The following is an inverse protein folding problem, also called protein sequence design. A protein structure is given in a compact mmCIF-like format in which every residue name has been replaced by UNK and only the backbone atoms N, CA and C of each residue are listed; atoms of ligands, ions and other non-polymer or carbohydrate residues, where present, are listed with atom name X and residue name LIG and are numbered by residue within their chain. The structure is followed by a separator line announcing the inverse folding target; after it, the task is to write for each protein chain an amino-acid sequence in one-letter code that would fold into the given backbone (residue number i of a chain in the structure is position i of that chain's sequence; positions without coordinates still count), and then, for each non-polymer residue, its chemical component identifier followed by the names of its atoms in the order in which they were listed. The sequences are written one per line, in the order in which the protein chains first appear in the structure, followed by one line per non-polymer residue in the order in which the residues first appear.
data_IF_910453751276
#
_entry.id   IF_910453751276
#
_cell.length_a   1.000
_cell.length_b   1.000
_cell.length_c   1.000
_cell.angle_alpha   90.00
_cell.angle_beta   90.00
_cell.angle_gamma   90.00
#
_symmetry.space_group_name_H-M   'P 1'
#
loop_
_entity.id
_entity.type
_entity.pdbx_description
1 polymer ?
#
# COMPACT_ATOMS: atom_id res chain seq x y z
N UNK A 1 -11.17 -8.67 -1.95
CA UNK A 1 -10.35 -7.12 -2.33
C UNK A 1 -9.28 -7.50 -1.00
N UNK A 2 -8.64 -7.90 -1.56
CA UNK A 2 -6.89 -7.55 -0.54
C UNK A 2 -6.07 -6.85 -1.71
N UNK A 3 -5.97 -5.72 -1.11
CA UNK A 3 -4.61 -5.18 -1.39
C UNK A 3 -3.46 -5.42 -2.64
N UNK A 4 -4.29 -4.96 -3.92
CA UNK A 4 -3.35 -5.39 -5.29
C UNK A 4 -2.81 -4.01 -5.14
N UNK A 5 -3.05 -3.15 -5.00
CA UNK A 5 -2.48 -1.73 -5.51
C UNK A 5 -3.18 -0.62 -4.30
N UNK A 6 -1.96 -0.89 -3.00
CA UNK A 6 -1.76 0.06 -1.83
C UNK A 6 -0.97 1.83 -2.49
N UNK A 7 -2.11 2.58 -3.79
CA UNK A 7 -1.53 3.95 -4.02
C UNK A 7 -2.62 5.05 -3.41
N UNK A 8 -2.41 5.39 -2.46
CA UNK A 8 -2.44 6.97 -2.07
C UNK A 8 -1.49 7.97 -1.77
N UNK A 9 -1.14 8.61 -2.95
CA UNK A 9 -0.87 10.64 -2.83
C UNK A 9 -1.70 11.10 -4.26
N UNK A 10 -2.23 11.74 -3.80
CA UNK A 10 -2.08 13.34 -5.00
C UNK A 10 -0.96 14.00 -4.64
N UNK A 11 0.16 14.08 -5.04
CA UNK A 11 0.56 15.13 -4.87
C UNK A 11 0.99 15.83 -6.44
N UNK A 12 0.66 17.32 -6.97
CA UNK A 12 1.21 17.63 -7.78
C UNK A 12 2.52 18.89 -6.81
N UNK A 13 3.65 18.55 -7.21
CA UNK A 13 4.63 19.17 -6.86
C UNK A 13 5.42 19.14 -8.23
N UNK A 14 5.62 20.54 -8.74
CA UNK A 14 6.60 21.04 -9.42
C UNK A 14 7.97 20.58 -9.10
N UNK A 15 9.08 19.93 -9.77
CA UNK A 15 9.73 19.83 -9.32
C UNK A 15 11.06 20.98 -9.15
N UNK A 16 11.14 21.20 -7.69
CA UNK A 16 11.53 22.05 -7.31
C UNK A 16 11.84 22.67 -5.89
N UNK A 17 11.25 22.15 -4.89
CA UNK A 17 10.92 23.02 -4.10
C UNK A 17 11.49 22.02 -2.46
N UNK A 18 11.93 22.12 -1.77
CA UNK A 18 13.15 21.67 -0.18
C UNK A 18 11.95 20.72 0.75
N UNK A 19 12.74 19.64 0.74
CA UNK A 19 11.73 18.50 2.14
C UNK A 19 11.34 19.39 3.47
N UNK A 20 11.27 20.88 3.55
CA UNK A 20 10.87 21.73 4.62
C UNK A 20 9.76 21.59 4.70
N UNK A 21 8.07 21.56 4.37
CA UNK A 21 7.41 22.23 3.99
C UNK A 21 6.23 20.97 4.39
N UNK A 22 6.94 19.77 5.28
CA UNK A 22 5.63 18.99 5.54
C UNK A 22 4.69 19.06 6.48
N UNK A 23 4.36 19.82 7.33
CA UNK A 23 3.17 20.28 8.10
C UNK A 23 2.65 21.02 7.47
N UNK A 24 1.99 21.82 6.86
CA UNK A 24 1.11 23.11 5.84
C UNK A 24 0.60 21.93 5.09
N UNK A 25 1.05 20.91 4.47
CA UNK A 25 0.06 20.10 3.54
C UNK A 25 -0.87 19.24 3.67
N UNK A 26 -0.57 18.58 5.19
CA UNK A 26 -1.15 17.51 6.02
C UNK A 26 -2.70 18.07 5.73
N UNK A 27 -2.99 18.91 5.51
CA UNK A 27 -4.64 19.72 5.72
C UNK A 27 -5.25 19.67 3.95
N UNK A 28 -4.42 19.70 3.37
CA UNK A 28 -4.98 19.21 1.93
C UNK A 28 -5.55 18.04 1.31
N UNK A 29 -5.24 17.05 2.98
CA UNK A 29 -6.05 15.39 2.46
C UNK A 29 -7.56 15.33 2.55
N UNK A 30 -8.11 16.57 2.67
CA UNK A 30 -10.04 16.81 2.78
C UNK A 30 -10.30 17.65 1.56
N UNK A 31 -9.21 17.74 0.55
CA UNK A 31 -9.70 19.23 -0.30
C UNK A 31 -11.03 18.36 -1.80
N UNK A 32 -10.43 17.37 -1.60
CA UNK A 32 -11.50 16.32 -2.58
C UNK A 32 -12.28 14.80 -2.08
N UNK A 33 -13.55 15.39 -2.14
CA UNK A 33 -14.54 14.00 -1.44
C UNK A 33 -15.49 13.65 -2.86
N UNK A 34 -15.81 12.61 -2.47
CA UNK A 34 -16.90 11.35 -3.18
C UNK A 34 -18.02 12.18 -2.62
N UNK A 35 -19.27 12.57 -3.58
CA UNK A 35 -20.57 12.49 -2.59
C UNK A 35 -22.14 11.77 -3.82
N UNK A 36 -23.32 11.85 -3.00
CA UNK A 36 -23.98 11.77 -4.00
C UNK A 36 -25.01 12.93 -4.26
N UNK A 37 -25.35 12.43 -5.71
CA UNK A 37 -26.55 13.61 -6.00
C UNK A 37 -27.57 13.29 -5.33
N UNK A 38 -28.49 13.90 -4.68
CA UNK A 38 -29.51 13.47 -4.41
C UNK A 38 -30.96 13.66 -5.08
N UNK A 39 -30.54 14.01 -6.51
CA UNK A 39 -31.70 14.04 -7.47
C UNK A 39 -31.93 12.45 -8.31
N UNK A 40 -30.47 12.40 -8.82
CA UNK A 40 -29.85 10.92 -9.44
C UNK A 40 -29.33 10.12 -8.91
N UNK A 41 -28.97 10.09 -8.20
CA UNK A 41 -28.06 8.79 -7.25
C UNK A 41 -26.51 8.87 -7.68
N UNK A 42 -26.35 9.83 -8.99
CA UNK A 42 -24.63 9.81 -9.34
C UNK A 42 -23.56 10.29 -8.07
N UNK A 43 -22.80 9.26 -8.35
CA UNK A 43 -21.70 9.96 -7.64
C UNK A 43 -20.81 10.77 -8.03
N UNK A 44 -20.22 12.05 -7.67
CA UNK A 44 -19.40 13.01 -8.02
C UNK A 44 -18.50 13.77 -7.25
N UNK A 45 -17.18 14.38 -7.51
CA UNK A 45 -16.03 14.83 -6.69
C UNK A 45 -16.63 15.99 -6.61
N UNK A 46 -16.41 16.42 -4.93
CA UNK A 46 -17.08 17.91 -4.29
C UNK A 46 -15.68 18.41 -3.95
N UNK A 47 -15.53 19.74 -4.14
CA UNK A 47 -14.43 20.00 -3.07
C UNK A 47 -14.35 20.76 -2.18
N UNK A 48 -14.02 20.09 -1.18
CA UNK A 48 -14.96 20.21 0.30
C UNK A 48 -13.62 21.65 1.25
N UNK A 49 -12.51 21.96 0.62
CA UNK A 49 -11.41 22.79 1.53
C UNK A 49 -10.96 23.50 0.06
N UNK A 50 -10.53 25.09 0.63
CA UNK A 50 -10.19 25.97 -0.53
C UNK A 50 -8.99 25.26 -1.27
N UNK A 51 -8.72 25.45 -2.28
CA UNK A 51 -7.26 24.87 -3.09
C UNK A 51 -6.03 25.31 -2.60
N UNK A 52 -5.18 24.61 -1.63
CA UNK A 52 -3.50 25.00 -1.88
C UNK A 52 -3.09 25.67 -3.07
N UNK A 53 -3.56 24.59 -4.12
CA UNK A 53 -2.95 24.51 -5.41
C UNK A 53 -3.93 25.08 -6.64
N UNK A 54 -3.74 25.81 -7.47
CA UNK A 54 -4.89 26.36 -8.52
C UNK A 54 -4.60 25.86 -9.84
N UNK A 55 -3.81 24.23 -10.23
CA UNK A 55 -3.30 23.82 -10.88
C UNK A 55 -4.33 22.42 -11.52
N UNK A 56 -4.25 22.00 -12.66
CA UNK A 56 -5.22 20.65 -12.38
C UNK A 56 -4.79 19.61 -11.32
N UNK A 57 -5.84 18.69 -11.76
CA UNK A 57 -6.01 17.79 -10.43
C UNK A 57 -6.08 16.56 -11.06
N UNK A 58 -5.47 15.17 -10.39
CA UNK A 58 -5.04 14.03 -11.82
C UNK A 58 -5.50 12.87 -10.90
N UNK A 59 -5.93 11.92 -11.14
CA UNK A 59 -6.15 10.59 -10.33
C UNK A 59 -4.24 9.91 -11.06
N UNK A 60 -4.10 9.11 -9.99
CA UNK A 60 -2.91 8.12 -10.34
C UNK A 60 -4.30 6.61 -10.81
N UNK A 61 -3.96 5.96 -11.75
CA UNK A 61 -4.88 4.74 -12.24
C UNK A 61 -3.25 3.63 -12.29
N UNK A 62 -4.14 2.29 -12.36
CA UNK A 62 -3.26 1.52 -12.90
C UNK A 62 -2.90 1.43 -14.88
N UNK A 63 -1.87 1.10 -14.98
CA UNK A 63 -1.09 0.84 -15.78
C UNK A 63 -2.64 -0.22 -16.95
N UNK A 64 -2.51 0.02 -17.95
CA UNK A 64 -3.49 -0.83 -19.31
C UNK A 64 -3.29 -0.64 -20.14
N UNK A 65 -3.11 -2.26 -20.69
CA UNK A 65 -3.28 -3.56 -19.61
C UNK A 65 -2.40 -3.80 -18.41
N UNK A 66 -3.30 -4.03 -17.57
CA UNK A 66 -2.42 -4.25 -16.54
C UNK A 66 -0.75 -4.90 -16.51
N UNK A 67 0.48 -4.61 -15.94
CA UNK A 67 1.76 -5.09 -16.61
C UNK A 67 1.51 -6.75 -16.08
N UNK A 68 1.86 -7.45 -17.02
CA UNK A 68 1.80 -8.68 -16.68
C UNK A 68 3.53 -8.70 -15.92
N UNK A 69 3.03 -8.81 -14.66
CA UNK A 69 4.73 -9.61 -13.74
C UNK A 69 4.75 -11.40 -14.26
N UNK A 70 5.39 -11.30 -15.45
CA UNK A 70 6.43 -12.49 -15.72
C UNK A 70 7.57 -12.59 -14.42
N UNK A 71 7.51 -13.45 -13.58
CA UNK A 71 8.36 -13.74 -12.29
C UNK A 71 9.66 -14.16 -13.13
N UNK A 72 9.73 -14.20 -14.20
CA UNK A 72 11.10 -15.03 -14.84
C UNK A 72 12.00 -14.02 -16.19
N UNK A 73 10.96 -13.18 -15.84
CA UNK A 73 11.90 -11.97 -16.85
C UNK A 73 12.35 -10.75 -16.34
N UNK A 74 13.67 -10.61 -16.76
CA UNK A 74 14.09 -9.39 -16.10
C UNK A 74 13.75 -8.23 -16.88
N UNK A 75 12.92 -8.02 -17.76
CA UNK A 75 12.58 -6.94 -18.52
C UNK A 75 10.96 -6.39 -17.67
N UNK A 76 11.33 -5.44 -16.68
CA UNK A 76 10.64 -4.74 -16.00
C UNK A 76 9.19 -4.01 -17.02
N UNK A 77 8.43 -3.91 -16.95
CA UNK A 77 7.35 -3.26 -17.64
C UNK A 77 7.43 -1.98 -17.04
N UNK A 78 7.44 -1.05 -18.03
CA UNK A 78 7.98 0.24 -17.33
C UNK A 78 6.54 0.66 -17.08
N UNK A 79 6.43 0.67 -15.55
CA UNK A 79 5.25 0.68 -14.85
C UNK A 79 4.94 3.04 -14.53
N UNK A 80 4.80 3.71 -15.38
CA UNK A 80 4.28 4.43 -15.94
C UNK A 80 3.30 4.94 -15.24
N UNK A 81 3.18 5.58 -13.78
CA UNK A 81 1.89 5.80 -12.85
C UNK A 81 1.36 6.64 -14.32
N UNK A 82 0.10 6.44 -14.58
CA UNK A 82 -1.28 7.23 -15.64
C UNK A 82 -1.50 8.09 -14.93
N UNK A 83 -1.16 9.03 -14.88
CA UNK A 83 -2.10 10.09 -14.60
C UNK A 83 -3.05 10.75 -15.72
N UNK A 84 -4.43 10.72 -14.83
CA UNK A 84 -4.85 11.14 -15.64
C UNK A 84 -6.14 12.25 -15.09
N UNK A 85 -6.39 13.45 -15.66
CA UNK A 85 -6.96 14.41 -15.13
C UNK A 85 -8.00 14.29 -14.62
N UNK A 86 -8.33 14.87 -13.09
CA UNK A 86 -9.84 14.48 -11.96
C UNK A 86 -11.08 14.92 -12.97
N UNK A 87 -11.77 13.76 -13.01
CA UNK A 87 -13.21 13.60 -14.02
C UNK A 87 -14.17 13.50 -13.17
N UNK A 88 -14.99 13.49 -13.28
CA UNK A 88 -16.68 13.76 -12.64
C UNK A 88 -16.75 11.93 -12.42
N UNK A 89 -16.80 11.21 -14.16
CA UNK A 89 -16.94 9.46 -14.30
C UNK A 89 -15.92 9.04 -13.47
N UNK A 90 -14.58 9.72 -12.81
CA UNK A 90 -13.91 8.67 -11.93
C UNK A 90 -14.27 8.81 -10.12
N UNK A 91 -15.25 9.80 -10.18
CA UNK A 91 -16.05 9.59 -9.12
C UNK A 91 -16.62 8.61 -8.36
N UNK A 92 -17.06 7.63 -9.46
CA UNK A 92 -18.48 6.25 -9.58
C UNK A 92 -17.12 5.32 -9.89
N UNK A 93 -15.79 5.19 -9.70
CA UNK A 93 -14.85 3.90 -9.91
C UNK A 93 -14.09 3.71 -9.13
N UNK A 94 -13.63 2.63 -8.83
CA UNK A 94 -12.74 1.80 -7.46
C UNK A 94 -10.82 2.23 -8.31
N UNK A 95 -9.96 2.11 -7.72
CA UNK A 95 -8.79 2.20 -8.00
C UNK A 95 -8.06 0.97 -9.04
N UNK A 96 -9.08 -0.11 -8.75
CA UNK A 96 -9.15 -1.10 -9.96
C UNK A 96 -10.11 -1.12 -11.37
N UNK A 97 -10.43 0.27 -11.11
CA UNK A 97 -11.65 0.54 -12.23
C UNK A 97 -13.05 -0.26 -12.32
N UNK A 98 -12.98 -0.77 -11.44
CA UNK A 98 -14.41 -1.64 -10.98
C UNK A 98 -15.66 -0.04 -10.43
N UNK A 99 -16.80 -0.18 -11.05
CA UNK A 99 -18.02 0.88 -10.69
C UNK A 99 -18.40 0.74 -9.66
N UNK A 100 -18.39 1.23 -8.31
CA UNK A 100 -18.52 1.16 -7.11
C UNK A 100 -20.08 1.10 -7.03
N UNK A 101 -20.92 0.53 -6.46
CA UNK A 101 -22.40 0.44 -6.10
C UNK A 101 -22.57 1.48 -5.65
N UNK A 102 -23.55 2.49 -6.29
CA UNK A 102 -24.02 3.69 -5.29
C UNK A 102 -24.71 3.78 -3.89
N UNK A 103 -25.55 2.70 -3.61
CA UNK A 103 -25.71 1.96 -2.45
C UNK A 103 -24.92 2.13 -1.01
N UNK A 104 -23.41 1.78 -1.78
CA UNK A 104 -21.97 1.72 -0.62
C UNK A 104 -21.96 3.10 -0.44
N UNK A 105 -21.98 4.33 -1.04
CA UNK A 105 -21.22 6.03 -0.26
C UNK A 105 -21.82 6.41 0.59
N UNK A 106 -23.23 5.86 1.16
CA UNK A 106 -23.59 6.36 2.27
C UNK A 106 -23.13 5.38 3.56
N UNK A 107 -22.98 4.70 3.77
CA UNK A 107 -22.09 3.90 4.30
C UNK A 107 -20.58 4.24 4.58
N UNK A 108 -19.62 4.87 3.88
CA UNK A 108 -18.76 4.76 3.54
C UNK A 108 -18.50 6.15 3.96
N UNK A 109 -19.60 7.37 3.67
CA UNK A 109 -19.90 8.42 4.33
C UNK A 109 -19.97 8.82 5.82
N UNK A 110 -20.45 7.73 6.32
CA UNK A 110 -20.46 7.43 7.86
C UNK A 110 -19.65 7.20 8.71
N UNK A 111 -18.44 5.93 7.92
CA UNK A 111 -17.68 5.63 8.36
C UNK A 111 -16.64 6.72 7.86
N UNK A 112 -16.31 7.34 7.81
CA UNK A 112 -15.26 8.48 7.37
C UNK A 112 -15.36 9.26 8.92
N UNK A 113 -16.48 9.82 9.32
CA UNK A 113 -16.76 10.47 10.32
C UNK A 113 -16.54 9.57 11.85
N UNK A 114 -16.15 8.31 11.83
CA UNK A 114 -15.74 7.71 13.00
C UNK A 114 -14.72 7.76 13.48
N UNK A 115 -14.04 7.67 14.78
CA UNK A 115 -12.77 7.42 15.33
C UNK A 115 -11.97 6.24 14.36
N UNK A 116 -10.96 6.62 14.38
CA UNK A 116 -10.07 5.46 13.99
C UNK A 116 -10.03 4.28 14.40
N UNK A 117 -10.28 4.16 15.70
CA UNK A 117 -10.57 2.19 16.52
C UNK A 117 -11.62 1.97 15.19
N UNK A 118 -12.82 3.03 15.51
CA UNK A 118 -14.14 1.86 15.24
C UNK A 118 -13.59 1.71 13.12
N UNK A 119 -12.76 2.68 12.74
CA UNK A 119 -12.43 2.50 11.02
C UNK A 119 -12.11 1.12 11.23
N UNK A 120 -10.88 0.96 11.98
CA UNK A 120 -9.75 -0.29 12.05
C UNK A 120 -10.89 -1.31 12.30
N UNK A 121 -11.43 -1.46 12.82
CA UNK A 121 -12.38 -1.87 13.49
C UNK A 121 -13.37 -2.93 12.71
N UNK A 122 -14.07 -1.90 12.07
CA UNK A 122 -14.73 -2.22 10.43
C UNK A 122 -13.69 -2.94 9.49
N UNK A 123 -12.83 -2.24 9.29
CA UNK A 123 -12.26 -2.99 8.27
C UNK A 123 -11.64 -4.12 8.39
N UNK A 124 -11.22 -4.44 9.54
CA UNK A 124 -10.73 -6.07 10.00
C UNK A 124 -11.81 -6.84 10.19
N UNK A 125 -12.86 -6.38 10.28
CA UNK A 125 -14.68 -7.38 9.76
C UNK A 125 -14.78 -7.88 8.40
N UNK A 126 -14.27 -6.56 7.96
CA UNK A 126 -14.82 -6.95 6.33
C UNK A 126 -13.82 -8.12 5.69
N UNK A 127 -12.54 -7.60 6.00
CA UNK A 127 -11.26 -8.35 5.67
C UNK A 127 -11.42 -10.09 5.99
N UNK A 128 -11.72 -9.94 7.36
CA UNK A 128 -12.18 -11.25 8.25
C UNK A 128 -12.96 -12.48 7.54
N UNK A 129 -13.96 -11.84 6.72
CA UNK A 129 -15.14 -12.76 5.82
C UNK A 129 -14.28 -12.94 4.96
N UNK A 130 -13.31 -12.58 4.69
CA UNK A 130 -12.71 -13.10 3.13
C UNK A 130 -11.50 -14.11 3.37
N UNK A 131 -11.46 -14.06 4.82
CA UNK A 131 -10.26 -15.58 5.08
C UNK A 131 -10.62 -17.13 5.38
N UNK A 132 -10.39 -18.06 4.33
CA UNK A 132 -10.62 -19.13 4.79
C UNK A 132 -9.46 -19.87 4.79
N UNK A 133 -8.15 -19.66 4.74
CA UNK A 133 -7.20 -20.37 4.67
C UNK A 133 -6.25 -19.58 5.28
N UNK A 134 -4.22 -20.17 5.47
CA UNK A 134 -2.93 -19.66 5.97
C UNK A 134 -2.42 -20.26 4.69
N UNK A 135 -1.88 -19.39 4.84
CA UNK A 135 -0.09 -19.39 3.72
C UNK A 135 0.66 -19.97 4.70
N UNK A 136 0.90 -20.86 4.86
CA UNK A 136 2.55 -21.09 5.56
C UNK A 136 4.02 -20.96 4.78
N UNK A 137 4.46 -19.94 5.66
CA UNK A 137 6.29 -19.97 5.13
C UNK A 137 7.12 -20.01 6.04
N UNK A 138 8.05 -21.15 5.28
CA UNK A 138 9.59 -21.47 6.22
C UNK A 138 10.31 -20.77 5.45
N UNK A 139 11.16 -20.12 6.86
CA UNK A 139 12.73 -19.02 6.41
C UNK A 139 13.48 -19.73 7.41
N UNK A 140 14.78 -19.01 7.01
CA UNK A 140 16.03 -19.25 8.14
C UNK A 140 15.66 -17.90 8.43
N UNK A 141 16.51 -17.78 9.58
CA UNK A 141 16.73 -16.29 10.60
C UNK A 141 17.63 -15.68 10.07
N UNK A 142 18.71 -16.69 9.57
CA UNK A 142 20.05 -15.48 8.86
C UNK A 142 19.56 -15.76 7.80
N UNK A 143 18.36 -16.30 6.67
CA UNK A 143 17.90 -15.38 5.56
C UNK A 143 16.60 -14.69 5.54
N UNK A 144 16.45 -14.14 6.81
CA UNK A 144 15.29 -13.70 6.40
C UNK A 144 14.51 -12.50 5.89
N UNK A 145 15.72 -11.60 5.23
CA UNK A 145 15.25 -11.05 4.03
C UNK A 145 14.82 -11.18 2.68
N UNK A 146 16.41 -11.87 2.02
CA UNK A 146 15.68 -12.78 1.00
C UNK A 146 15.18 -13.87 0.72
N UNK A 147 14.95 -14.85 1.76
CA UNK A 147 13.65 -15.86 1.66
C UNK A 147 12.57 -15.47 1.74
N UNK A 148 12.01 -14.39 2.73
CA UNK A 148 10.70 -13.59 2.96
C UNK A 148 10.32 -12.89 1.72
N UNK A 149 10.98 -12.27 1.27
CA UNK A 149 11.09 -11.39 0.14
C UNK A 149 10.68 -12.15 -1.38
N UNK A 150 11.43 -13.45 -2.08
CA UNK A 150 11.13 -14.59 -2.28
C UNK A 150 9.93 -14.97 -2.18
N UNK A 151 9.62 -15.32 -1.18
CA UNK A 151 8.57 -16.16 -0.91
C UNK A 151 6.62 -15.34 -1.06
N UNK A 152 6.85 -14.04 -0.59
CA UNK A 152 6.11 -13.29 -1.04
C UNK A 152 5.66 -12.97 -2.27
N UNK A 153 6.94 -12.50 -3.26
CA UNK A 153 6.68 -12.62 -4.56
C UNK A 153 5.72 -13.67 -5.38
N UNK A 154 6.41 -15.05 -5.00
CA UNK A 154 5.88 -16.31 -5.59
C UNK A 154 4.41 -16.69 -4.97
N UNK A 155 3.92 -15.89 -3.96
CA UNK A 155 1.97 -16.24 -4.04
C UNK A 155 1.27 -15.66 -4.92
N UNK A 156 0.83 -16.47 -5.25
CA UNK A 156 -0.49 -16.29 -5.94
C UNK A 156 -1.71 -15.05 -5.32
N UNK A 157 -2.11 -14.47 -5.81
CA UNK A 157 -3.23 -13.32 -5.53
C UNK A 157 -3.94 -13.85 -4.63
N UNK A 158 -4.48 -14.94 -4.94
CA UNK A 158 -5.67 -15.81 -3.88
C UNK A 158 -5.02 -16.09 -2.61
N UNK A 159 -3.82 -16.37 -2.33
CA UNK A 159 -2.95 -16.23 -1.28
C UNK A 159 -2.43 -15.30 -0.65
N UNK A 160 -2.25 -14.00 -0.90
CA UNK A 160 -2.19 -12.77 -0.77
C UNK A 160 -2.99 -12.37 0.39
N UNK A 161 -4.31 -12.69 0.26
CA UNK A 161 -5.44 -12.61 1.10
C UNK A 161 -5.61 -13.52 2.34
N UNK A 162 -4.95 -14.46 2.60
CA UNK A 162 -5.02 -15.39 3.34
C UNK A 162 -3.52 -15.34 4.74
N UNK A 163 -4.43 -15.76 6.00
CA UNK A 163 -3.30 -15.74 7.37
C UNK A 163 -2.09 -16.21 7.13
N UNK A 164 -1.17 -15.37 7.42
CA UNK A 164 0.51 -15.75 7.28
C UNK A 164 0.11 -16.68 8.49
N UNK A 165 1.22 -17.80 8.21
CA UNK A 165 2.04 -19.20 9.27
C UNK A 165 3.60 -19.33 9.15
N UNK A 166 3.82 -18.47 9.80
CA UNK A 166 5.86 -18.44 9.80
C UNK A 166 6.20 -19.87 10.30
N UNK A 167 7.05 -20.54 9.86
CA UNK A 167 7.76 -21.31 10.81
C UNK A 167 9.35 -20.80 10.74
N UNK A 168 10.34 -20.34 11.31
CA UNK A 168 11.34 -20.47 11.40
C UNK A 168 12.40 -22.10 11.08
N UNK A 169 12.86 -22.25 10.44
CA UNK A 169 13.44 -23.59 10.34
C UNK A 169 14.92 -23.45 11.18
N UNK A 170 15.65 -24.81 11.22
CA UNK A 170 16.15 -25.18 12.27
C UNK A 170 16.50 -24.31 13.80
N UNK A 171 15.42 -23.96 13.97
CA UNK A 171 14.88 -23.43 15.54
C UNK A 171 14.16 -24.60 15.97
N UNK A 172 14.15 -25.32 17.42
CA UNK A 172 13.63 -25.72 17.83
C UNK A 172 12.10 -24.99 18.43
N UNK A 173 10.85 -25.85 18.26
CA UNK A 173 9.43 -25.29 18.19
C UNK A 173 8.97 -24.25 19.88
N UNK A 174 9.70 -23.37 20.28
CA UNK A 174 9.45 -22.12 21.17
C UNK A 174 8.77 -21.15 20.66
N UNK A 175 7.52 -21.97 20.65
CA UNK A 175 5.89 -20.89 21.31
C UNK A 175 5.15 -20.77 20.14
N UNK A 176 4.42 -21.06 19.51
CA UNK A 176 3.26 -20.88 18.41
C UNK A 176 2.72 -20.14 18.35
N UNK A 177 2.59 -19.17 19.52
CA UNK A 177 2.36 -17.74 19.29
C UNK A 177 2.90 -16.50 19.27
N UNK A 178 4.26 -16.40 19.18
CA UNK A 178 4.95 -15.52 18.89
C UNK A 178 5.95 -15.47 17.61
N UNK A 179 5.85 -16.35 16.72
CA UNK A 179 6.76 -16.20 15.44
C UNK A 179 6.36 -15.50 14.61
N UNK A 180 5.22 -15.26 14.38
CA UNK A 180 4.92 -14.56 13.14
C UNK A 180 5.55 -13.02 13.62
N UNK A 181 4.92 -12.52 15.03
CA UNK A 181 5.07 -11.18 15.31
C UNK A 181 6.62 -10.47 15.14
N UNK A 182 7.37 -12.16 15.67
CA UNK A 182 9.37 -12.04 15.34
C UNK A 182 9.36 -11.93 14.03
N UNK A 183 8.59 -12.57 13.07
CA UNK A 183 9.16 -12.90 11.75
C UNK A 183 8.82 -11.36 11.02
N UNK A 184 7.79 -10.78 11.26
CA UNK A 184 7.61 -9.13 10.95
C UNK A 184 8.89 -8.19 11.56
N UNK A 185 9.01 -8.50 12.75
CA UNK A 185 9.80 -7.80 13.23
C UNK A 185 11.30 -7.98 12.97
N UNK A 186 12.04 -9.05 12.75
CA UNK A 186 13.03 -8.89 11.79
C UNK A 186 13.07 -8.63 10.59
N UNK A 187 12.32 -8.80 10.06
CA UNK A 187 12.00 -8.21 8.73
C UNK A 187 12.41 -7.23 8.68
N UNK A 188 11.13 -6.33 9.47
CA UNK A 188 11.03 -5.04 9.24
C UNK A 188 12.73 -4.01 9.20
N UNK A 189 13.21 -4.94 10.60
CA UNK A 189 14.78 -4.52 10.97
C UNK A 189 15.44 -4.40 9.82
N UNK A 190 15.34 -5.27 9.01
CA UNK A 190 16.18 -5.56 7.59
C UNK A 190 15.77 -4.85 6.62
N UNK A 191 14.78 -4.50 6.27
CA UNK A 191 14.18 -3.66 5.55
C UNK A 191 14.78 -2.00 5.40
N UNK A 192 14.98 -1.60 6.97
CA UNK A 192 15.25 -0.48 6.60
C UNK A 192 17.04 -0.41 7.10
N UNK A 193 17.66 -1.37 7.40
CA UNK A 193 19.26 -1.52 7.21
C UNK A 193 19.77 -0.61 5.89
N UNK A 194 20.17 0.22 6.48
CA UNK A 194 21.38 1.35 4.98
C UNK A 194 21.80 0.16 4.25
N UNK A 195 22.54 -0.94 5.07
CA UNK A 195 23.43 -1.70 3.64
C UNK A 195 22.35 -1.85 2.33
N UNK A 196 20.63 -2.07 2.46
CA UNK A 196 19.99 -3.00 1.80
C UNK A 196 20.05 -1.65 0.84
N UNK A 197 19.98 -0.26 1.14
CA UNK A 197 20.01 0.60 0.50
C UNK A 197 18.62 0.96 -0.08
N UNK A 198 17.20 0.69 0.37
CA UNK A 198 15.92 0.31 -0.08
C UNK A 198 15.35 1.71 0.39
N UNK A 199 15.87 2.16 2.08
CA UNK A 199 15.15 3.47 2.91
C UNK A 199 16.40 4.39 3.08
N UNK A 200 15.87 5.87 2.77
CA UNK A 200 16.58 6.97 3.80
C UNK A 200 15.91 7.37 5.14
N UNK A 201 16.56 7.99 5.77
CA UNK A 201 15.67 8.52 7.10
C UNK A 201 15.21 10.06 6.38
N UNK A 202 13.75 10.34 6.32
CA UNK A 202 13.82 11.40 6.21
C UNK A 202 13.25 12.15 7.35
N UNK A 203 13.13 12.15 8.38
CA UNK A 203 13.30 12.59 10.02
C UNK A 203 13.74 11.51 10.64
N UNK A 204 14.61 11.82 11.45
CA UNK A 204 15.42 10.87 12.36
C UNK A 204 15.04 10.72 13.65
N UNK A 205 14.70 11.79 14.28
CA UNK A 205 13.64 12.14 15.52
C UNK A 205 12.41 11.57 15.41
N UNK A 206 11.37 11.18 14.57
CA UNK A 206 10.26 10.83 14.39
C UNK A 206 10.26 9.44 13.66
N UNK A 207 11.97 8.58 13.17
CA UNK A 207 12.07 7.78 12.58
C UNK A 207 11.59 7.43 11.45
N UNK A 208 10.94 8.41 10.47
CA UNK A 208 10.28 8.58 9.65
C UNK A 208 11.05 8.04 7.91
N UNK A 209 10.74 7.24 7.09
CA UNK A 209 11.81 6.78 6.32
C UNK A 209 11.29 6.86 4.75
N UNK A 210 11.60 7.54 3.85
CA UNK A 210 11.51 7.44 2.31
C UNK A 210 11.92 6.48 1.18
N UNK A 211 11.20 6.57 0.31
CA UNK A 211 11.94 5.28 -0.68
C UNK A 211 13.14 5.89 -1.30
N UNK A 212 14.13 5.14 -1.21
CA UNK A 212 15.92 6.00 -1.45
C UNK A 212 15.80 6.09 -3.19
N UNK A 213 16.04 7.20 -3.16
CA UNK A 213 15.96 7.95 -4.86
C UNK A 213 17.00 7.27 -5.48
N UNK A 214 18.16 7.16 -4.94
CA UNK A 214 19.27 6.41 -5.50
C UNK A 214 19.61 5.19 -5.45
N UNK A 215 18.17 4.26 -5.19
CA UNK A 215 18.20 2.80 -5.14
C UNK A 215 18.66 2.66 -6.44
N UNK A 216 17.94 2.82 -7.75
CA UNK A 216 18.50 2.16 -8.65
C UNK A 216 20.23 2.56 -9.41
N UNK A 217 20.80 3.38 -8.59
CA UNK A 217 22.19 3.77 -8.89
C UNK A 217 22.75 2.87 -7.45
N UNK A 218 22.46 2.31 -6.30
CA UNK A 218 22.85 1.87 -5.11
C UNK A 218 23.25 0.51 -5.36
N UNK A 219 24.08 -0.31 -4.54
CA UNK A 219 24.14 -1.73 -4.78
C UNK A 219 23.41 -2.95 -4.44
N UNK A 220 21.72 -2.33 -5.46
CA UNK A 220 20.49 -2.84 -5.21
C UNK A 220 19.98 -3.34 -6.63
N UNK A 221 20.37 -4.12 -7.39
CA UNK A 221 20.25 -4.08 -8.86
C UNK A 221 18.56 -4.48 -8.83
N UNK A 222 18.30 -5.19 -7.93
CA UNK A 222 16.70 -5.79 -7.74
C UNK A 222 15.51 -4.71 -7.15
N UNK A 223 16.06 -3.67 -6.63
CA UNK A 223 15.29 -3.11 -5.37
C UNK A 223 13.59 -2.61 -6.16
N UNK A 224 13.18 -2.53 -7.36
CA UNK A 224 12.14 -2.80 -7.67
C UNK A 224 11.49 -3.84 -7.96
N UNK A 225 11.97 -5.51 -7.69
CA UNK A 225 11.61 -6.28 -7.43
C UNK A 225 11.47 -6.45 -5.02
N UNK A 226 11.83 -6.17 -4.80
CA UNK A 226 12.16 -5.76 -3.56
C UNK A 226 10.82 -4.91 -3.06
N UNK A 227 10.78 -3.67 -3.54
CA UNK A 227 9.54 -2.36 -3.75
C UNK A 227 8.44 -3.38 -3.65
N UNK A 228 8.39 -4.34 -4.64
CA UNK A 228 7.15 -5.03 -5.26
C UNK A 228 6.36 -5.65 -3.27
N UNK A 229 7.78 -7.01 -3.85
CA UNK A 229 7.44 -7.38 -2.05
C UNK A 229 7.43 -7.00 -0.66
N UNK A 230 7.63 -5.55 -0.50
CA UNK A 230 7.36 -4.69 0.43
C UNK A 230 6.01 -4.38 0.31
N UNK A 231 5.39 -4.22 -0.94
CA UNK A 231 3.59 -3.75 -0.73
C UNK A 231 3.37 -4.92 -0.45
N UNK A 232 3.89 -6.23 -0.53
CA UNK A 232 2.90 -7.86 -0.38
C UNK A 232 3.32 -7.43 1.03
N UNK A 233 4.55 -7.71 1.17
CA UNK A 233 4.52 -7.40 3.15
C UNK A 233 3.61 -6.57 3.75
N UNK A 234 3.60 -5.32 3.67
CA UNK A 234 2.73 -4.70 3.90
C UNK A 234 0.97 -4.95 4.09
N UNK A 235 0.93 -5.58 2.80
CA UNK A 235 -0.79 -5.59 2.77
C UNK A 235 -0.60 -6.72 3.74
N UNK A 236 0.14 -7.55 3.51
CA UNK A 236 -0.06 -9.22 4.41
C UNK A 236 0.22 -8.76 5.98
N UNK A 237 0.37 -7.46 6.41
CA UNK A 237 0.55 -7.51 8.10
C UNK A 237 -0.52 -6.28 8.15
N UNK A 238 -1.26 -6.26 7.51
CA UNK A 238 -2.99 -5.20 7.63
C UNK A 238 -3.95 -6.77 7.49
N UNK A 239 -3.31 -7.75 7.04
CA UNK A 239 -4.18 -8.74 7.09
C UNK A 239 -4.05 -9.50 8.40
N UNK A 240 -3.02 -10.02 8.91
CA UNK A 240 -2.64 -10.72 10.03
C UNK A 240 -2.65 -9.83 11.28
N UNK A 241 -3.26 -8.47 11.20
CA UNK A 241 -3.48 -7.84 12.58
C UNK A 241 -1.96 -7.32 13.08
N UNK A 242 -0.90 -7.02 12.29
CA UNK A 242 0.40 -7.23 13.04
C UNK A 242 1.04 -5.29 13.13
#
# INVERSE_FOLDING_TARGET
MCFEYCYIYIYGANTSTNLSTTLSENSARKQWQRRLDSVDGRTYWHEAAKPVHQGPHYVVLPPTPPPEFDSNSDAHPSNVLHLQPLALHLAGTAVTGDILPSWWLPHLHDLTDQSFSLKYAWLLTQISHSYKNYSKMQVYRDKIFDESLEIVLLLRPTHLCTMTRIELLGESGIDAGGVLREWYSLLTVSLFAADRGLFVPANKAEQSYFINPAAASSANPNHLRHYHAIGRVLGRAIVDGQ
#
